data_IF_044768491902
#
_entry.id   IF_044768491902
#
_cell.length_a   1.000
_cell.length_b   1.000
_cell.length_c   1.000
_cell.angle_alpha   90.00
_cell.angle_beta   90.00
_cell.angle_gamma   90.00
#
_symmetry.space_group_name_H-M   'P 1'
#
loop_
_entity.id
_entity.type
_entity.pdbx_description
1 polymer ?
#
# COMPACT_ATOMS: atom_id res chain seq x y z
N UNK A 1 8.18 -16.00 -9.90
CA UNK A 1 8.96 -15.13 -9.79
C UNK A 1 8.46 -14.29 -8.37
N UNK A 2 9.80 -13.81 -7.81
CA UNK A 2 9.17 -12.66 -6.63
C UNK A 2 9.04 -11.31 -7.22
N UNK A 3 8.16 -10.60 -6.87
CA UNK A 3 7.46 -9.49 -7.29
C UNK A 3 8.58 -8.47 -7.48
N UNK A 4 8.74 -8.17 -8.99
CA UNK A 4 9.65 -6.75 -9.14
C UNK A 4 9.64 -5.17 -8.07
N UNK A 5 8.41 -4.96 -7.57
CA UNK A 5 8.29 -4.09 -7.15
C UNK A 5 8.73 -4.20 -5.48
N UNK A 6 8.97 -5.50 -5.29
CA UNK A 6 8.70 -5.53 -3.50
C UNK A 6 9.93 -5.12 -3.37
N UNK A 7 11.42 -4.36 -3.11
CA UNK A 7 12.21 -3.92 -2.70
C UNK A 7 11.96 -2.25 -3.02
N UNK A 8 12.00 -1.67 -3.72
CA UNK A 8 11.50 -0.63 -4.12
C UNK A 8 10.28 -0.37 -2.65
N UNK A 9 8.51 -0.53 -2.97
CA UNK A 9 7.88 -0.86 -1.91
C UNK A 9 8.11 -0.96 -0.48
N UNK A 10 9.33 -1.75 0.04
CA UNK A 10 9.68 -1.72 1.43
C UNK A 10 10.67 -0.85 1.49
N UNK A 11 11.31 -0.85 0.88
CA UNK A 11 12.95 0.71 0.82
C UNK A 11 11.20 1.83 0.76
N UNK A 12 10.97 2.28 -0.03
CA UNK A 12 9.89 4.03 0.42
C UNK A 12 9.34 3.36 1.47
N UNK A 13 8.39 2.79 2.05
CA UNK A 13 7.99 2.50 3.65
C UNK A 13 9.03 3.02 4.52
N UNK A 14 10.14 2.72 4.54
CA UNK A 14 11.11 2.17 5.39
C UNK A 14 11.79 4.02 5.40
N UNK A 15 12.04 4.52 4.38
CA UNK A 15 12.70 5.84 4.05
C UNK A 15 11.83 7.15 4.42
N UNK A 16 10.63 7.07 3.68
CA UNK A 16 9.20 8.28 3.83
C UNK A 16 8.69 8.22 5.63
N UNK A 17 8.97 7.09 6.36
CA UNK A 17 8.45 7.27 7.68
C UNK A 17 7.10 6.51 7.46
N UNK A 18 6.70 5.54 6.39
CA UNK A 18 5.56 4.81 6.55
C UNK A 18 4.38 5.18 5.22
N UNK A 19 5.09 5.90 4.55
CA UNK A 19 3.93 6.04 3.06
C UNK A 19 4.47 4.83 2.15
N UNK A 20 3.11 4.35 1.78
CA UNK A 20 2.92 3.25 0.90
C UNK A 20 2.59 3.98 -0.53
N UNK A 21 3.03 3.53 -2.04
CA UNK A 21 3.05 4.04 -3.42
C UNK A 21 1.86 3.31 -3.40
N UNK A 22 0.48 3.90 -4.28
CA UNK A 22 -0.59 3.66 -4.64
C UNK A 22 -0.30 2.49 -5.88
N UNK A 23 -1.16 0.83 -5.36
CA UNK A 23 -0.68 -0.13 -6.52
C UNK A 23 -2.30 -0.37 -7.15
N UNK A 24 -2.53 0.00 -8.44
CA UNK A 24 -1.14 -0.20 -9.43
C UNK A 24 -0.85 1.73 -9.36
N UNK A 25 0.51 1.76 -9.76
CA UNK A 25 1.12 3.08 -9.54
C UNK A 25 0.74 3.61 -10.62
N UNK A 26 0.08 5.04 -10.27
CA UNK A 26 -0.07 6.38 -11.03
C UNK A 26 -1.67 6.71 -10.83
N UNK A 27 -2.21 5.74 -9.82
CA UNK A 27 -3.92 6.18 -9.55
C UNK A 27 -3.27 7.40 -8.55
N UNK A 28 -4.74 7.81 -8.13
CA UNK A 28 -4.49 8.99 -7.24
C UNK A 28 -5.64 8.49 -6.14
N UNK A 29 -5.14 8.68 -4.74
CA UNK A 29 -5.53 8.37 -3.15
C UNK A 29 -5.73 10.13 -2.55
N UNK A 30 -6.61 9.82 -1.77
CA UNK A 30 -6.91 11.13 -0.87
C UNK A 30 -7.46 10.49 0.97
N UNK A 31 -7.00 11.65 1.22
CA UNK A 31 -7.28 11.06 2.48
C UNK A 31 -9.08 11.02 2.91
N UNK A 32 -9.35 10.03 3.73
CA UNK A 32 -10.61 9.74 3.54
C UNK A 32 -11.09 8.12 3.00
N UNK A 33 -10.24 8.38 1.33
CA UNK A 33 -10.40 7.34 0.81
C UNK A 33 -10.42 6.21 1.35
N UNK A 34 -11.29 4.83 1.52
CA UNK A 34 -11.42 3.61 1.92
C UNK A 34 -11.71 2.32 0.99
N UNK A 35 -10.69 1.43 1.21
CA UNK A 35 -10.01 0.56 0.48
C UNK A 35 -10.20 -1.10 1.06
N UNK A 36 -9.77 -1.83 0.57
CA UNK A 36 -9.27 -3.52 0.49
C UNK A 36 -8.28 -3.42 -0.77
N UNK A 37 -7.33 -4.56 0.55
CA UNK A 37 -6.35 -4.96 -0.80
C UNK A 37 -6.93 -6.64 -0.78
N UNK A 38 -6.83 -6.95 -1.83
CA UNK A 38 -7.52 -7.98 -2.51
C UNK A 38 -6.22 -8.48 -3.62
N UNK A 39 -6.08 -9.95 -3.67
CA UNK A 39 -5.03 -9.94 -4.52
C UNK A 39 -4.28 -9.38 -5.01
N UNK A 40 -3.15 -8.66 -3.73
CA UNK A 40 -2.34 -7.68 -4.95
C UNK A 40 -2.66 -6.42 -5.13
N UNK A 41 -3.66 -6.05 -4.66
CA UNK A 41 -4.66 -4.89 -5.70
C UNK A 41 -5.11 -4.23 -4.58
N UNK A 42 -5.02 -2.81 -4.44
CA UNK A 42 -5.81 -1.87 -4.12
C UNK A 42 -7.52 -1.58 -4.45
N UNK A 43 -8.75 -2.15 -4.15
CA UNK A 43 -9.89 -1.79 -4.02
C UNK A 43 -10.43 -0.82 -4.16
N UNK A 44 -10.58 0.36 -4.39
CA UNK A 44 -10.97 1.38 -3.82
C UNK A 44 -12.65 1.54 -3.39
N UNK A 45 -13.04 1.71 -3.09
CA UNK A 45 -14.34 0.94 -1.71
C UNK A 45 -15.43 2.33 -2.27
N UNK A 46 -14.75 3.56 -1.75
CA UNK A 46 -15.20 5.09 -1.69
C UNK A 46 -14.42 5.66 -0.80
N UNK A 47 -15.19 7.37 -0.35
CA UNK A 47 -14.72 8.14 0.65
C UNK A 47 -15.15 8.45 1.49
N UNK A 48 -14.69 8.11 3.05
CA UNK A 48 -15.62 9.01 4.38
C UNK A 48 -16.93 10.50 4.19
N UNK A 49 -15.95 11.11 3.24
CA UNK A 49 -17.15 12.31 2.71
C UNK A 49 -17.81 12.24 2.08
N UNK A 50 -17.55 11.87 0.41
CA UNK A 50 -18.28 11.20 -0.84
C UNK A 50 -19.27 10.83 -0.10
N UNK A 51 -19.35 9.75 0.67
CA UNK A 51 -20.15 8.16 1.14
C UNK A 51 -20.98 8.73 2.60
N UNK A 52 -20.18 10.12 2.94
CA UNK A 52 -21.71 10.52 3.85
C UNK A 52 -21.19 9.63 5.30
N UNK A 53 -20.06 9.53 5.69
CA UNK A 53 -19.52 8.64 6.77
C UNK A 53 -19.31 9.54 7.90
N UNK A 54 -18.45 10.67 7.39
CA UNK A 54 -18.41 11.96 8.29
C UNK A 54 -18.77 13.12 7.42
N UNK A 55 -19.17 13.81 8.25
CA UNK A 55 -20.04 15.14 7.61
C UNK A 55 -18.07 16.07 7.57
N UNK A 56 -17.88 16.41 5.98
CA UNK A 56 -16.99 17.14 6.37
C UNK A 56 -16.27 18.31 7.06
N UNK A 57 -17.29 19.16 7.86
CA UNK A 57 -17.09 20.06 8.65
C UNK A 57 -16.37 19.16 10.53
N UNK A 58 -16.68 18.15 10.68
CA UNK A 58 -16.38 17.02 11.73
C UNK A 58 -14.46 16.99 11.37
N UNK A 59 -14.27 16.81 10.44
CA UNK A 59 -12.39 16.62 10.29
C UNK A 59 -11.75 17.95 9.84
N UNK A 60 -10.63 18.07 10.85
CA UNK A 60 -9.83 18.96 10.44
C UNK A 60 -8.29 18.19 9.93
N UNK A 61 -8.27 18.66 8.50
CA UNK A 61 -7.70 18.89 7.73
C UNK A 61 -5.87 19.81 7.65
N UNK A 62 -5.00 19.14 8.19
CA UNK A 62 -3.87 19.67 7.90
C UNK A 62 -2.94 19.84 6.15
N UNK A 63 -3.31 20.75 5.44
CA UNK A 63 -2.88 20.73 4.16
C UNK A 63 -1.19 21.79 4.24
N UNK A 64 -0.57 21.38 3.16
CA UNK A 64 0.91 21.84 2.90
C UNK A 64 1.32 21.18 3.50
N UNK A 65 1.88 20.17 4.03
CA UNK A 65 2.69 19.29 5.20
C UNK A 65 3.83 18.90 4.55
N UNK A 66 5.15 19.66 4.77
CA UNK A 66 6.40 19.73 4.13
C UNK A 66 6.90 18.83 4.27
N UNK A 67 7.56 17.45 3.68
CA UNK A 67 7.83 16.33 4.02
C UNK A 67 9.09 16.33 3.73
N UNK A 68 10.33 15.96 4.47
CA UNK A 68 11.31 15.84 4.54
C UNK A 68 11.82 15.49 2.80
N UNK A 69 13.22 15.91 2.01
CA UNK A 69 13.05 16.06 0.49
C UNK A 69 14.26 15.01 0.36
N UNK A 70 15.34 14.70 1.39
CA UNK A 70 16.21 13.50 1.32
C UNK A 70 15.36 12.00 1.71
N UNK A 71 14.47 11.96 2.07
CA UNK A 71 13.21 10.43 2.36
C UNK A 71 12.83 10.44 0.90
N UNK A 72 12.45 11.27 0.02
CA UNK A 72 12.21 11.10 -0.78
C UNK A 72 13.09 11.19 -2.43
N UNK A 73 14.19 10.76 -1.98
CA UNK A 73 15.06 10.54 -3.56
C UNK A 73 16.50 9.46 -2.98
N UNK A 74 15.98 8.53 -3.54
CA UNK A 74 16.89 7.41 -3.14
C UNK A 74 17.09 6.13 -4.17
N UNK A 75 17.77 5.42 -4.12
CA UNK A 75 18.17 4.17 -5.04
C UNK A 75 18.77 2.86 -4.51
N UNK A 76 18.07 1.97 -4.97
CA UNK A 76 18.75 0.80 -4.63
C UNK A 76 19.62 -0.11 -5.84
N UNK A 77 21.09 -0.32 -5.65
CA UNK A 77 21.79 -1.67 -6.75
C UNK A 77 21.73 -0.83 -8.06
N UNK A 78 22.19 0.93 -7.81
CA UNK A 78 22.30 1.26 -9.28
C UNK A 78 23.46 1.79 -9.21
N UNK A 79 24.35 1.98 -10.12
CA UNK A 79 25.26 2.37 -10.90
C UNK A 79 25.12 3.62 -11.91
N UNK A 80 26.03 4.91 -11.90
CA UNK A 80 25.73 5.47 -13.04
C UNK A 80 27.66 5.52 -14.02
N UNK A 81 27.65 4.84 -14.68
CA UNK A 81 28.79 4.08 -15.28
C UNK A 81 29.36 5.26 -16.31
N UNK A 82 28.04 6.41 -16.53
CA UNK A 82 28.33 7.21 -17.72
C UNK A 82 27.40 8.79 -17.14
N UNK A 83 27.92 9.45 -16.96
CA UNK A 83 27.34 11.06 -17.12
C UNK A 83 28.20 11.78 -17.84
N UNK A 84 27.73 12.54 -18.72
CA UNK A 84 28.94 13.40 -19.75
C UNK A 84 28.38 14.14 -20.76
N UNK A 85 28.79 15.18 -21.82
CA UNK A 85 28.73 15.58 -22.77
C UNK A 85 28.26 14.40 -23.83
N UNK A 86 27.78 14.82 -24.86
CA UNK A 86 28.08 14.56 -26.19
C UNK A 86 27.64 15.14 -26.76
N UNK A 87 28.00 15.13 -28.40
CA UNK A 87 27.86 16.32 -29.70
C UNK A 87 27.31 15.30 -30.30
N UNK A 88 25.95 15.56 -31.16
CA UNK A 88 25.14 15.28 -32.06
C UNK A 88 25.13 16.50 -32.96
N UNK A 89 24.56 15.93 -34.38
CA UNK A 89 25.07 16.41 -35.88
C UNK A 89 23.54 16.63 -36.37
N UNK A 90 22.85 17.34 -36.35
CA UNK A 90 21.50 17.53 -36.80
C UNK A 90 21.41 17.85 -38.35
N UNK A 91 21.23 17.54 -39.54
CA UNK A 91 20.97 18.03 -40.77
C UNK A 91 20.13 19.37 -40.88
N UNK A 92 18.88 19.94 -39.80
CA UNK A 92 18.38 20.97 -39.77
C UNK A 92 18.95 22.11 -38.95
N UNK A 93 19.52 21.68 -37.92
CA UNK A 93 19.97 22.61 -36.16
C UNK A 93 21.37 22.34 -36.92
N UNK A 94 22.11 21.61 -37.03
CA UNK A 94 23.49 22.12 -37.00
C UNK A 94 24.33 20.58 -36.02
N UNK A 95 25.70 21.29 -35.33
CA UNK A 95 25.63 20.78 -34.26
C UNK A 95 25.17 21.16 -33.11
N UNK A 96 24.88 20.36 -32.05
CA UNK A 96 24.16 20.74 -30.82
C UNK A 96 24.83 20.13 -29.83
N UNK A 97 25.04 20.05 -28.65
CA UNK A 97 25.47 19.29 -27.54
C UNK A 97 24.13 19.02 -26.37
N UNK A 98 24.14 17.58 -26.02
CA UNK A 98 23.57 17.23 -24.98
C UNK A 98 24.27 16.49 -23.77
N UNK A 99 23.22 16.26 -22.65
CA UNK A 99 24.12 15.55 -21.93
C UNK A 99 23.59 14.45 -22.11
N UNK A 100 24.62 13.14 -22.05
CA UNK A 100 23.79 11.83 -21.50
C UNK A 100 24.32 11.37 -20.35
N UNK A 101 23.25 10.37 -19.59
CA UNK A 101 23.42 9.35 -18.85
C UNK A 101 23.03 8.12 -18.68
N UNK A 102 23.99 7.16 -18.52
CA UNK A 102 23.89 5.90 -18.39
C UNK A 102 22.96 5.28 -17.21
N UNK A 103 22.24 4.68 -16.52
CA UNK A 103 22.06 3.65 -15.24
C UNK A 103 21.69 2.80 -15.28
N UNK A 104 23.05 2.02 -14.22
CA UNK A 104 23.09 0.04 -14.49
C UNK A 104 22.62 -0.07 -13.64
N UNK A 105 21.33 -1.17 -13.27
CA UNK A 105 21.00 -1.70 -12.49
C UNK A 105 21.86 -3.27 -12.12
N UNK A 106 22.22 -3.06 -11.16
CA UNK A 106 23.02 -4.98 -10.72
C UNK A 106 21.95 -5.91 -10.79
N UNK A 107 20.80 -6.05 -10.22
CA UNK A 107 19.80 -7.16 -10.37
C UNK A 107 18.06 -6.78 -10.49
N UNK A 108 17.44 -7.80 -10.94
CA UNK A 108 16.53 -7.72 -10.94
C UNK A 108 15.22 -7.19 -9.89
N UNK A 109 14.55 -6.18 -9.65
CA UNK A 109 14.05 -5.68 -8.84
C UNK A 109 14.79 -4.03 -8.25
N UNK A 110 15.85 -3.94 -8.39
CA UNK A 110 16.68 -2.43 -7.73
C UNK A 110 16.09 -1.69 -8.71
N UNK A 111 16.04 -0.48 -8.23
CA UNK A 111 15.33 1.26 -8.76
C UNK A 111 15.99 2.25 -8.38
N UNK A 112 15.73 3.05 -8.87
CA UNK A 112 15.78 4.59 -8.58
C UNK A 112 15.05 5.36 -8.03
N UNK A 113 14.59 6.07 -7.47
CA UNK A 113 13.22 6.70 -7.31
C UNK A 113 14.01 8.18 -6.86
N UNK A 114 13.05 9.38 -7.45
CA UNK A 114 13.00 11.18 -7.24
C UNK A 114 12.10 11.38 -7.41
N UNK A 115 11.91 12.29 -6.01
CA UNK A 115 11.08 13.36 -6.19
C UNK A 115 11.08 14.69 -5.46
N UNK A 116 10.48 15.80 -5.78
CA UNK A 116 10.76 17.21 -5.76
C UNK A 116 9.51 17.42 -5.07
N UNK A 117 10.28 18.56 -3.74
CA UNK A 117 9.15 19.53 -3.16
C UNK A 117 7.85 18.62 -2.45
N UNK A 118 7.99 17.28 -1.93
CA UNK A 118 7.25 16.42 -1.29
C UNK A 118 6.70 17.05 -0.73
N UNK A 119 4.76 16.81 0.12
CA UNK A 119 3.97 17.52 0.69
C UNK A 119 2.99 16.71 0.87
N UNK A 120 2.46 16.55 2.08
CA UNK A 120 1.39 15.63 2.28
C UNK A 120 -0.19 16.61 3.29
N UNK A 121 -1.00 15.83 2.82
CA UNK A 121 -2.36 16.14 3.42
C UNK A 121 -2.75 15.15 4.75
N UNK A 122 -3.18 15.52 5.41
CA UNK A 122 -3.40 14.65 6.66
C UNK A 122 -4.41 14.74 7.29
N UNK A 123 -5.40 14.47 7.92
CA UNK A 123 -6.26 14.11 8.73
C UNK A 123 -5.40 13.88 10.53
N UNK A 124 -5.98 15.35 11.20
CA UNK A 124 -5.24 15.65 12.20
C UNK A 124 -6.35 15.47 13.70
N UNK A 125 -7.91 14.95 13.13
CA UNK A 125 -8.16 14.78 14.20
C UNK A 125 -8.93 13.61 14.29
N UNK A 126 -8.05 12.35 13.69
CA UNK A 126 -8.54 11.04 13.73
C UNK A 126 -8.99 10.62 15.46
N UNK A 127 -8.67 10.48 16.25
CA UNK A 127 -9.15 10.37 17.84
C UNK A 127 -10.73 10.57 17.38
N UNK A 128 -11.18 11.74 17.17
CA UNK A 128 -12.21 11.89 17.24
C UNK A 128 -13.37 11.69 16.22
N UNK A 129 -12.70 10.59 15.08
CA UNK A 129 -13.97 10.29 14.35
C UNK A 129 -13.94 8.36 14.16
N UNK A 130 -12.73 8.51 14.81
CA UNK A 130 -12.26 7.11 14.24
C UNK A 130 -13.35 6.12 14.85
N UNK A 131 -13.90 6.16 16.24
CA UNK A 131 -15.35 5.22 16.77
C UNK A 131 -16.22 5.13 16.12
N UNK A 132 -16.78 6.59 15.50
CA UNK A 132 -17.53 6.73 14.54
C UNK A 132 -17.59 5.90 13.35
N UNK A 133 -16.45 5.87 12.57
CA UNK A 133 -15.82 4.92 11.27
C UNK A 133 -16.39 3.89 11.63
N UNK A 134 -15.36 3.18 12.46
CA UNK A 134 -15.70 1.88 12.99
C UNK A 134 -17.39 1.60 13.02
N UNK A 135 -18.41 2.09 13.53
CA UNK A 135 -19.54 1.62 13.44
C UNK A 135 -20.33 2.17 12.14
N UNK A 136 -20.06 2.84 11.00
CA UNK A 136 -20.74 2.84 10.15
C UNK A 136 -20.13 2.57 9.42
N UNK A 137 -18.42 2.01 9.03
CA UNK A 137 -17.93 0.95 8.34
C UNK A 137 -18.30 -0.53 8.62
N UNK A 138 -19.09 -0.33 9.73
CA UNK A 138 -18.73 -2.43 9.87
C UNK A 138 -20.48 -2.76 10.37
N UNK A 139 -21.20 -1.81 10.95
CA UNK A 139 -22.28 -1.77 11.10
C UNK A 139 -23.82 -1.29 10.51
N UNK A 140 -22.97 0.48 10.31
CA UNK A 140 -24.60 1.18 9.77
C UNK A 140 -24.89 1.23 8.74
N UNK A 141 -23.89 1.25 7.39
CA UNK A 141 -23.85 1.42 6.33
C UNK A 141 -23.39 0.58 5.22
N UNK A 142 -22.09 -0.24 6.30
CA UNK A 142 -21.40 -1.42 5.44
C UNK A 142 -21.39 -2.51 6.35
N UNK A 143 -20.77 -3.53 6.43
CA UNK A 143 -20.48 -5.09 7.03
C UNK A 143 -18.59 -5.07 7.15
N UNK A 144 -18.18 -4.56 6.71
CA UNK A 144 -16.49 -4.65 6.39
C UNK A 144 -16.09 -5.17 7.76
N UNK A 145 -15.47 -5.83 7.85
CA UNK A 145 -14.54 -6.82 8.97
C UNK A 145 -13.12 -6.80 8.49
N UNK A 146 -12.19 -6.20 7.59
CA UNK A 146 -11.79 -5.70 7.07
C UNK A 146 -11.62 -4.24 5.90
N UNK A 147 -11.25 -3.45 6.17
CA UNK A 147 -10.99 -1.96 5.23
C UNK A 147 -9.80 -0.99 6.01
N UNK A 148 -9.62 -0.37 5.21
CA UNK A 148 -8.23 0.53 5.53
C UNK A 148 -8.93 1.79 4.86
N UNK A 149 -8.51 2.69 5.90
CA UNK A 149 -8.65 4.05 5.56
C UNK A 149 -7.61 4.89 5.38
N UNK A 150 -7.47 5.54 4.02
CA UNK A 150 -6.85 6.78 3.99
C UNK A 150 -6.20 7.93 4.82
N UNK A 151 -5.45 8.32 5.98
CA UNK A 151 -5.24 9.47 7.19
C UNK A 151 -4.52 10.68 6.37
N UNK A 152 -3.33 9.86 5.29
CA UNK A 152 -2.50 10.97 4.92
C UNK A 152 -2.16 10.58 3.70
N UNK A 153 -2.43 11.63 2.62
CA UNK A 153 -1.87 11.62 1.18
C UNK A 153 -1.09 12.72 0.58
N UNK A 154 -0.01 11.97 -0.03
CA UNK A 154 1.36 12.87 -0.16
C UNK A 154 2.08 12.76 -1.68
N UNK A 155 2.09 13.85 -2.47
CA UNK A 155 2.03 14.46 -4.03
C UNK A 155 3.57 14.98 -3.87
N UNK A 156 4.62 14.94 -4.55
CA UNK A 156 6.00 15.65 -5.21
C UNK A 156 5.52 16.99 -6.26
N UNK A 157 6.18 17.37 -6.43
CA UNK A 157 6.05 18.73 -7.29
C UNK A 157 5.79 17.61 -8.53
N UNK A 158 7.36 17.38 -8.73
CA UNK A 158 7.25 16.03 -10.26
C UNK A 158 7.79 14.82 -9.23
N UNK A 159 8.01 13.28 -9.91
CA UNK A 159 8.53 12.40 -9.16
C UNK A 159 9.04 11.52 -10.54
N UNK A 160 10.21 10.50 -10.15
CA UNK A 160 10.45 9.52 -11.30
C UNK A 160 10.87 8.21 -10.54
N UNK A 161 10.50 7.18 -11.49
CA UNK A 161 11.09 5.84 -10.63
C UNK A 161 11.19 5.10 -11.75
N UNK A 162 12.82 4.40 -12.09
CA UNK A 162 12.51 3.32 -12.84
C UNK A 162 12.90 2.20 -11.83
N UNK A 163 12.64 0.84 -12.17
CA UNK A 163 12.76 -0.41 -11.76
C UNK A 163 13.52 -1.50 -13.12
N UNK A 164 14.57 -2.33 -12.61
CA UNK A 164 14.64 -3.31 -13.32
C UNK A 164 13.72 -4.39 -12.82
N UNK A 165 13.47 -5.02 -14.64
CA UNK A 165 13.13 -6.31 -14.94
C UNK A 165 13.59 -7.60 -14.83
N UNK A 166 14.95 -7.02 -15.45
CA UNK A 166 16.47 -8.59 -15.58
C UNK A 166 17.31 -7.81 -14.69
N UNK A 167 18.78 -8.94 -14.60
CA UNK A 167 19.94 -8.64 -14.28
C UNK A 167 20.65 -7.89 -14.97
N UNK A 168 21.31 -6.73 -14.50
CA UNK A 168 22.00 -5.94 -15.51
C UNK A 168 21.47 -4.86 -16.25
N UNK A 169 20.07 -4.66 -16.18
CA UNK A 169 19.10 -3.70 -16.69
C UNK A 169 19.87 -2.46 -16.99
N UNK A 170 19.47 -1.84 -18.00
CA UNK A 170 20.04 -0.27 -18.27
C UNK A 170 19.16 0.78 -18.99
N UNK A 171 19.32 1.96 -18.64
CA UNK A 171 18.76 3.35 -19.15
C UNK A 171 19.43 4.13 -19.07
N UNK A 172 19.26 4.23 -20.61
CA UNK A 172 19.98 5.48 -21.19
C UNK A 172 19.11 7.01 -21.70
N UNK A 173 19.68 7.77 -20.93
CA UNK A 173 19.06 9.25 -21.37
C UNK A 173 19.97 10.29 -21.42
N UNK A 174 18.99 11.26 -22.06
CA UNK A 174 19.61 12.48 -22.95
C UNK A 174 18.78 13.56 -22.70
N UNK A 175 19.33 14.65 -22.33
CA UNK A 175 18.70 15.88 -22.37
C UNK A 175 18.97 17.30 -23.56
N UNK A 176 18.71 17.37 -24.03
CA UNK A 176 18.83 19.03 -25.09
C UNK A 176 19.40 20.10 -24.08
N UNK A 177 19.34 20.24 -22.72
CA UNK A 177 20.01 21.16 -22.02
C UNK A 177 21.49 20.93 -21.82
N UNK A 178 21.89 21.61 -22.11
CA UNK A 178 23.58 22.20 -21.92
C UNK A 178 23.64 22.47 -20.63
N UNK A 179 24.01 21.37 -19.47
CA UNK A 179 24.32 21.31 -17.85
C UNK A 179 25.60 21.05 -17.61
N UNK A 180 26.61 22.46 -16.96
CA UNK A 180 28.16 22.90 -16.98
C UNK A 180 28.22 21.71 -15.47
N UNK A 181 28.62 20.18 -15.87
CA UNK A 181 29.22 19.73 -14.68
C UNK A 181 28.80 17.96 -14.55
N UNK A 182 29.08 17.32 -13.55
CA UNK A 182 28.69 15.58 -13.53
C UNK A 182 27.40 15.82 -13.15
N UNK A 183 26.57 16.08 -14.21
CA UNK A 183 25.08 16.09 -13.59
C UNK A 183 24.19 15.19 -13.79
N UNK A 184 23.80 14.69 -12.75
CA UNK A 184 22.17 13.67 -12.40
C UNK A 184 21.38 14.37 -13.01
N UNK A 185 21.13 14.00 -14.67
CA UNK A 185 19.88 14.45 -15.53
C UNK A 185 18.59 13.31 -15.22
N UNK A 186 18.68 12.51 -14.55
CA UNK A 186 17.29 11.64 -13.97
C UNK A 186 16.42 12.27 -13.37
N UNK A 187 15.40 12.46 -14.00
CA UNK A 187 14.26 12.91 -13.81
C UNK A 187 13.69 14.18 -14.68
N UNK A 188 14.89 14.78 -14.79
CA UNK A 188 14.95 16.54 -15.75
C UNK A 188 13.74 16.47 -16.32
N UNK A 189 13.53 17.76 -16.56
CA UNK A 189 12.13 17.76 -17.67
C UNK A 189 12.32 17.58 -18.84
N UNK A 190 13.65 17.90 -19.56
CA UNK A 190 13.57 18.14 -20.81
C UNK A 190 14.10 16.38 -21.03
N UNK A 191 14.59 15.58 -19.88
CA UNK A 191 15.16 14.31 -20.38
C UNK A 191 14.22 13.40 -20.93
N UNK A 192 14.80 12.34 -22.35
CA UNK A 192 14.34 11.54 -23.07
C UNK A 192 14.72 10.29 -22.66
N UNK A 193 14.20 9.27 -22.62
CA UNK A 193 14.80 7.93 -23.02
C UNK A 193 15.32 7.56 -24.34
N UNK A 194 16.92 7.26 -24.47
CA UNK A 194 17.16 6.76 -25.71
C UNK A 194 16.97 5.13 -25.85
N UNK A 195 17.56 4.57 -24.28
CA UNK A 195 17.36 3.36 -24.68
C UNK A 195 16.85 2.66 -23.50
N UNK A 196 15.94 1.59 -23.27
CA UNK A 196 15.65 1.03 -22.05
C UNK A 196 16.07 -0.39 -22.63
N UNK A 197 16.95 -0.89 -21.73
CA UNK A 197 17.20 -2.95 -21.48
C UNK A 197 16.67 -3.31 -20.22
N UNK A 198 15.89 -4.28 -20.49
CA UNK A 198 15.61 -5.33 -19.59
C UNK A 198 15.01 -4.25 -18.12
N UNK A 199 14.20 -3.47 -17.96
CA UNK A 199 13.72 -1.98 -17.59
C UNK A 199 12.38 -2.57 -17.55
N UNK A 200 11.57 -3.09 -15.98
CA UNK A 200 10.07 -3.61 -16.27
C UNK A 200 9.77 -2.30 -15.87
N UNK A 201 10.00 -0.79 -15.61
CA UNK A 201 9.11 0.12 -15.43
C UNK A 201 9.89 1.01 -15.39
N UNK A 202 9.35 2.54 -16.01
CA UNK A 202 9.99 3.68 -16.12
C UNK A 202 8.95 4.36 -16.24
N UNK A 203 8.64 5.80 -15.03
CA UNK A 203 7.58 6.47 -14.90
C UNK A 203 8.25 7.79 -14.72
N UNK A 204 7.46 8.76 -15.31
CA UNK A 204 7.39 9.91 -14.93
C UNK A 204 6.18 10.94 -14.72
N UNK A 205 6.53 11.69 -13.25
CA UNK A 205 4.69 11.99 -13.41
C UNK A 205 5.15 13.64 -13.10
N UNK A 206 5.09 14.77 -14.08
CA UNK A 206 5.08 15.95 -13.85
C UNK A 206 3.96 16.65 -13.21
N UNK A 207 2.65 16.08 -12.80
CA UNK A 207 1.90 16.87 -11.90
C UNK A 207 1.86 16.51 -11.11
N UNK A 208 1.40 17.17 -10.00
CA UNK A 208 1.74 17.17 -8.63
C UNK A 208 0.02 16.21 -8.06
N UNK A 209 0.35 15.04 -8.44
CA UNK A 209 -0.61 13.54 -8.00
C UNK A 209 -0.52 13.08 -6.72
N UNK A 210 -1.48 12.60 -5.87
CA UNK A 210 -1.09 12.12 -4.14
C UNK A 210 -1.29 10.97 -4.93
N UNK A 211 -0.15 10.26 -4.63
CA UNK A 211 0.14 9.20 -5.57
C UNK A 211 0.87 8.06 -3.90
N UNK A 212 0.84 8.40 -2.86
CA UNK A 212 1.58 7.73 -2.05
C UNK A 212 0.49 8.15 -0.82
N UNK A 213 0.03 7.03 0.22
CA UNK A 213 -0.34 7.43 1.13
C UNK A 213 0.13 6.80 2.45
N UNK A 214 -0.09 7.14 3.69
CA UNK A 214 -0.28 6.36 5.03
C UNK A 214 -2.02 5.96 5.50
N UNK A 215 -2.01 4.95 5.18
CA UNK A 215 -3.74 4.49 6.02
C UNK A 215 -3.10 4.05 7.26
N UNK A 216 -4.45 3.53 7.85
CA UNK A 216 -5.47 2.46 8.99
C UNK A 216 -6.02 1.77 8.90
N UNK A 217 -5.62 0.89 9.28
CA UNK A 217 -6.42 -0.83 9.12
C UNK A 217 -7.29 -0.94 9.95
N UNK A 218 -8.85 -1.24 9.66
CA UNK A 218 -9.61 -2.08 10.74
C UNK A 218 -8.90 -3.47 11.24
N UNK A 219 -9.00 -3.62 12.49
CA UNK A 219 -8.25 -4.94 12.97
C UNK A 219 -9.06 -5.22 14.16
N UNK A 220 -9.31 -6.66 14.18
CA UNK A 220 -9.93 -7.14 15.94
C UNK A 220 -9.17 -7.30 16.56
N UNK A 221 -9.50 -6.59 18.02
CA UNK A 221 -8.97 -6.90 19.09
C UNK A 221 -8.98 -8.27 19.62
N UNK A 222 -7.34 -8.81 20.00
CA UNK A 222 -7.01 -9.60 20.19
C UNK A 222 -7.70 -10.36 21.56
N UNK A 223 -7.77 -9.51 22.43
CA UNK A 223 -8.24 -10.17 23.60
C UNK A 223 -9.72 -10.75 23.50
N UNK A 224 -10.38 -9.83 22.79
CA UNK A 224 -11.41 -10.25 22.24
C UNK A 224 -12.11 -11.75 21.36
N UNK A 225 -10.86 -12.28 20.43
CA UNK A 225 -10.37 -12.82 19.73
C UNK A 225 -10.25 -14.25 20.24
N UNK A 226 -9.31 -14.09 21.28
CA UNK A 226 -9.31 -15.29 22.48
C UNK A 226 -10.21 -15.74 23.66
N UNK A 227 -10.67 -14.67 23.95
CA UNK A 227 -11.92 -14.64 24.60
C UNK A 227 -13.32 -15.50 23.34
N UNK A 228 -13.64 -15.15 22.33
CA UNK A 228 -14.31 -15.78 20.77
C UNK A 228 -13.75 -17.36 20.83
N UNK A 229 -12.14 -17.63 20.70
CA UNK A 229 -12.17 -19.03 20.40
C UNK A 229 -12.23 -19.72 21.63
N UNK A 230 -11.88 -19.40 22.81
CA UNK A 230 -12.47 -20.13 23.79
C UNK A 230 -13.95 -20.47 24.27
N UNK A 231 -14.74 -19.61 23.76
CA UNK A 231 -15.99 -19.65 23.91
C UNK A 231 -16.60 -20.88 23.02
N UNK A 232 -15.62 -21.02 21.73
CA UNK A 232 -16.30 -21.99 20.31
C UNK A 232 -15.77 -22.97 21.16
N UNK A 233 -14.59 -23.46 21.21
CA UNK A 233 -13.81 -24.24 21.97
C UNK A 233 -14.87 -24.56 22.87
N UNK A 234 -15.69 -24.03 23.79
CA UNK A 234 -16.18 -24.74 24.89
C UNK A 234 -17.54 -24.99 24.47
N UNK A 235 -18.27 -24.65 23.69
CA UNK A 235 -19.19 -24.77 23.22
C UNK A 235 -18.95 -26.29 22.14
N UNK A 236 -17.83 -26.35 21.58
CA UNK A 236 -17.72 -27.70 20.80
C UNK A 236 -17.32 -29.08 21.67
N UNK A 237 -17.12 -28.76 22.69
CA UNK A 237 -16.94 -29.37 23.76
C UNK A 237 -18.04 -30.18 24.39
N UNK A 238 -19.46 -30.12 24.35
CA UNK A 238 -20.62 -30.36 24.47
C UNK A 238 -21.43 -30.68 22.92
N UNK A 239 -20.67 -30.43 21.92
CA UNK A 239 -21.73 -30.31 21.04
C UNK A 239 -21.90 -32.08 20.22
N UNK A 240 -21.96 -32.82 21.00
CA UNK A 240 -22.32 -34.41 20.15
C UNK A 240 -23.57 -34.68 21.00
N UNK A 241 -23.91 -34.27 22.09
CA UNK A 241 -24.70 -34.11 22.82
C UNK A 241 -26.24 -34.25 21.81
N UNK A 242 -26.17 -33.28 20.96
CA UNK A 242 -27.48 -32.87 20.80
C UNK A 242 -27.72 -33.68 19.44
N UNK A 243 -26.42 -34.23 18.86
CA UNK A 243 -27.06 -35.39 17.67
C UNK A 243 -27.70 -36.87 18.22
N UNK A 244 -27.73 -37.31 19.61
CA UNK A 244 -28.35 -38.12 19.83
C UNK A 244 -29.18 -38.06 20.01
N UNK A 245 -30.24 -36.67 20.02
CA UNK A 245 -31.88 -36.31 20.45
C UNK A 245 -32.38 -35.74 18.66
N UNK A 246 -31.88 -35.71 18.01
CA UNK A 246 -31.94 -35.23 16.47
C UNK A 246 -32.01 -36.28 15.20
N UNK A 247 -30.69 -36.99 14.94
CA UNK A 247 -30.59 -38.15 14.41
C UNK A 247 -31.36 -39.72 15.11
N UNK A 248 -32.16 -39.79 14.08
CA UNK A 248 -32.95 -41.48 14.54
C UNK A 248 -32.18 -42.34 14.59
N UNK A 249 -30.67 -42.41 13.94
CA UNK A 249 -29.17 -43.15 13.77
C UNK A 249 -28.50 -43.02 14.85
N UNK A 250 -28.17 -43.64 15.57
CA UNK A 250 -27.25 -43.93 16.62
C UNK A 250 -25.86 -43.56 16.23
N UNK A 251 -25.59 -42.42 16.33
CA UNK A 251 -24.37 -41.90 16.21
C UNK A 251 -23.11 -42.34 17.33
N UNK A 252 -22.24 -43.38 17.01
CA UNK A 252 -20.97 -43.36 17.98
C UNK A 252 -19.67 -42.10 18.08
N UNK A 253 -19.84 -42.03 19.34
CA UNK A 253 -18.79 -40.65 19.34
C UNK A 253 -17.84 -41.08 20.34
N UNK A 254 -16.87 -40.85 19.97
CA UNK A 254 -15.11 -40.98 21.10
C UNK A 254 -15.19 -39.45 21.64
N UNK A 255 -15.52 -39.01 22.85
CA UNK A 255 -15.13 -38.06 23.77
C UNK A 255 -13.55 -37.54 23.57
N UNK A 256 -13.15 -38.57 23.06
CA UNK A 256 -11.54 -37.85 23.04
C UNK A 256 -10.75 -37.64 21.93
N UNK A 257 -11.54 -37.27 21.01
CA UNK A 257 -11.25 -36.62 19.66
C UNK A 257 -11.16 -35.32 19.55
N UNK A 258 -11.07 -34.34 20.62
CA UNK A 258 -11.29 -33.01 20.23
C UNK A 258 -9.85 -32.71 19.62
N UNK A 259 -10.02 -32.05 17.95
CA UNK A 259 -8.85 -32.02 17.65
C UNK A 259 -8.39 -31.08 17.96
N UNK A 260 -6.52 -30.62 17.96
CA UNK A 260 -5.71 -30.03 18.13
C UNK A 260 -5.54 -28.88 16.80
N UNK A 261 -7.24 -28.57 16.70
CA UNK A 261 -7.31 -27.47 15.48
C UNK A 261 -7.09 -25.95 15.54
N UNK A 262 -6.08 -25.34 17.08
CA UNK A 262 -6.36 -24.40 17.84
C UNK A 262 -5.66 -23.60 16.71
N UNK A 263 -4.62 -24.10 15.85
CA UNK A 263 -3.37 -23.23 15.03
C UNK A 263 -3.84 -22.50 13.62
N UNK A 264 -5.30 -23.19 12.96
CA UNK A 264 -5.69 -22.64 12.27
C UNK A 264 -6.81 -21.91 11.51
N UNK A 265 -7.31 -21.57 12.58
CA UNK A 265 -8.77 -20.85 12.65
C UNK A 265 -8.62 -19.43 13.10
N UNK A 266 -7.22 -18.62 12.45
CA UNK A 266 -7.08 -17.30 12.74
C UNK A 266 -7.91 -16.20 11.62
N UNK A 267 -8.22 -17.11 10.86
CA UNK A 267 -8.72 -16.58 9.52
C UNK A 267 -10.35 -16.16 9.77
N UNK A 268 -11.00 -15.47 10.37
CA UNK A 268 -12.12 -14.55 10.33
C UNK A 268 -12.88 -15.26 11.44
N UNK A 269 -12.54 -15.43 13.14
CA UNK A 269 -13.84 -15.82 13.83
C UNK A 269 -14.81 -15.08 14.21
N UNK A 270 -14.57 -13.51 13.46
CA UNK A 270 -15.80 -12.91 13.74
C UNK A 270 -16.70 -13.32 12.42
N UNK A 271 -16.69 -13.62 11.68
CA UNK A 271 -18.15 -14.41 10.96
C UNK A 271 -18.73 -15.46 11.17
N UNK A 272 -18.34 -16.44 12.66
CA UNK A 272 -18.90 -17.14 13.21
C UNK A 272 -19.74 -16.79 14.43
N UNK A 273 -19.75 -14.94 14.55
CA UNK A 273 -20.66 -14.21 15.54
C UNK A 273 -22.07 -14.62 14.80
N UNK A 274 -22.93 -14.62 15.97
CA UNK A 274 -24.61 -14.68 15.54
C UNK A 274 -24.34 -13.15 15.45
N UNK A 275 -25.66 -12.78 14.22
CA UNK A 275 -26.20 -11.51 13.70
C UNK A 275 -26.76 -10.71 14.43
N UNK A 276 -26.77 -10.87 15.87
CA UNK A 276 -26.91 -10.00 16.88
C UNK A 276 -25.70 -9.40 18.10
N UNK A 277 -25.01 -10.38 18.00
CA UNK A 277 -23.71 -9.96 18.76
C UNK A 277 -23.04 -8.72 18.34
N UNK A 278 -22.69 -8.55 16.74
CA UNK A 278 -22.20 -7.44 16.32
C UNK A 278 -23.01 -6.24 15.97
N UNK A 279 -23.15 -4.96 16.85
CA UNK A 279 -24.14 -4.10 16.37
C UNK A 279 -23.47 -3.13 17.21
N UNK A 280 -23.67 -1.94 16.72
CA UNK A 280 -23.27 -0.52 16.69
C UNK A 280 -22.75 -0.30 18.02
N UNK A 281 -23.28 -0.89 19.45
CA UNK A 281 -22.80 -0.67 20.60
C UNK A 281 -21.65 -1.56 20.86
N UNK A 282 -21.52 -2.80 20.10
CA UNK A 282 -20.62 -3.90 20.32
C UNK A 282 -18.99 -3.65 19.05
N UNK A 283 -19.58 -3.11 18.35
CA UNK A 283 -18.53 -3.02 17.14
C UNK A 283 -17.15 -2.46 18.00
N UNK A 284 -17.48 -1.17 18.81
CA UNK A 284 -16.50 -0.83 19.40
C UNK A 284 -15.79 -1.92 20.15
N UNK A 285 -15.98 -2.67 20.85
CA UNK A 285 -15.59 -3.85 21.72
C UNK A 285 -14.61 -4.40 20.62
N UNK A 286 -14.86 -4.95 19.43
CA UNK A 286 -14.31 -5.85 18.66
C UNK A 286 -13.43 -5.54 17.92
N UNK A 287 -13.65 -3.91 17.30
CA UNK A 287 -12.77 -3.42 16.54
C UNK A 287 -11.76 -2.16 16.81
N UNK A 288 -10.82 -2.17 16.83
CA UNK A 288 -9.66 -1.32 16.38
C UNK A 288 -9.08 -0.66 15.42
N UNK A 289 -8.33 0.66 14.89
CA UNK A 289 -8.00 0.87 14.28
C UNK A 289 -6.26 0.49 14.03
N UNK A 290 -5.10 0.33 13.40
CA UNK A 290 -3.66 -0.19 13.39
C UNK A 290 -3.56 0.61 12.00
N UNK A 291 -2.18 1.55 12.42
CA UNK A 291 -1.48 1.55 11.51
C UNK A 291 -1.12 0.96 10.43
N UNK A 292 -0.80 0.89 9.18
CA UNK A 292 -0.37 0.18 7.94
C UNK A 292 0.93 -0.06 8.69
N UNK A 293 0.91 -1.26 8.00
CA UNK A 293 2.72 -1.76 8.46
C UNK A 293 3.03 -2.22 6.79
N UNK A 294 4.93 -3.21 7.23
CA UNK A 294 5.39 -3.70 6.31
C UNK A 294 4.44 -4.69 5.56
N UNK A 295 3.62 -5.72 6.42
CA UNK A 295 2.89 -6.81 6.04
C UNK A 295 1.97 -6.35 5.35
N UNK A 296 1.13 -5.32 5.72
CA UNK A 296 0.41 -4.58 4.23
C UNK A 296 0.97 -4.47 3.30
N UNK A 297 2.09 -3.90 3.30
CA UNK A 297 2.66 -3.56 2.01
C UNK A 297 3.20 -4.69 1.56
N UNK A 298 3.62 -6.25 2.05
CA UNK A 298 3.42 -7.17 1.53
C UNK A 298 1.99 -7.77 0.73
N UNK A 299 1.23 -7.42 1.22
CA UNK A 299 -0.30 -7.30 0.94
C UNK A 299 -0.29 -7.52 -0.83
N UNK A 300 0.12 -6.15 -0.89
CA UNK A 300 0.28 -5.57 -2.22
C UNK A 300 1.22 -6.18 -3.50
N UNK A 301 1.73 -7.24 -2.85
CA UNK A 301 3.21 -7.88 -3.70
C UNK A 301 2.79 -9.53 -3.93
N UNK A 302 1.57 -9.76 -3.05
CA UNK A 302 0.97 -11.28 -3.46
C UNK A 302 0.79 -11.35 -5.18
N UNK A 303 1.38 -11.69 -5.87
CA UNK A 303 0.56 -12.29 -7.40
C UNK A 303 -0.04 -13.47 -7.06
N UNK A 304 -1.30 -13.29 -7.33
CA UNK A 304 -1.88 -14.76 -7.91
C UNK A 304 -1.99 -15.20 -9.15
N UNK A 305 -1.13 -15.76 -9.69
CA UNK A 305 -1.14 -16.25 -10.72
C UNK A 305 0.15 -16.05 -11.86
N UNK A 306 1.60 -16.37 -11.76
CA UNK A 306 2.46 -16.89 -12.47
C UNK A 306 2.60 -18.57 -12.44
#
# INVERSE_FOLDING_TARGET
MGNVYRNFYRNFYMRTNGFIPVSPLGKTVYPGDFFQIRNGQMIALGNIFRNGLIEPQEVALANHNKLNPEGWSFSDGVSKPYAGRGNGNDPLKGEFEFSKQILAFAERGNFIFKASDPESIRILNWSDIQQTLIIRLTQTHYSFREVYVVTESAAAADWTLAVSGGNMAELEIVTDQENFGLVDIFGHHSSKTIQSKDIEFYHREEKRKSSFYKAKKLVVREEKTETLAANFIAQWEGHNEWAQGFYEQDFHFDYQYVNNMGTHSQDNLLDLLPPNELNPSTALLYFKWADTSLDDVEKLLINYGE
#
